data_IF_072342621011
#
_entry.id   IF_072342621011
#
_cell.length_a   1.000
_cell.length_b   1.000
_cell.length_c   1.000
_cell.angle_alpha   90.00
_cell.angle_beta   90.00
_cell.angle_gamma   90.00
#
_symmetry.space_group_name_H-M   'P 1'
#
loop_
_entity.id
_entity.type
_entity.pdbx_description
1 polymer ?
#
# COMPACT_ATOMS: atom_id res chain seq x y z
N UNK A 1 -17.62 2.69 0.22
CA UNK A 1 -16.61 2.27 -0.22
C UNK A 1 -16.30 2.42 -1.39
N UNK A 2 -15.60 2.81 -2.44
CA UNK A 2 -15.74 2.74 -3.94
C UNK A 2 -14.35 2.63 -4.38
N UNK A 3 -13.90 1.62 -5.50
CA UNK A 3 -12.85 0.83 -5.71
C UNK A 3 -12.30 1.66 -7.64
N UNK A 4 -11.49 2.28 -7.85
CA UNK A 4 -11.40 2.59 -8.79
C UNK A 4 -9.78 2.13 -9.00
N UNK A 5 -9.21 1.85 -10.75
CA UNK A 5 -8.63 1.45 -11.05
C UNK A 5 -7.90 2.35 -12.31
N UNK A 6 -6.68 2.85 -12.30
CA UNK A 6 -5.97 3.79 -13.08
C UNK A 6 -5.01 3.33 -14.12
N UNK A 7 -4.87 4.19 -14.83
CA UNK A 7 -3.45 2.97 -15.96
C UNK A 7 -3.93 2.04 -16.67
N UNK A 8 -5.71 2.04 -17.05
CA UNK A 8 -6.31 1.00 -17.98
C UNK A 8 -5.64 1.05 -19.39
N UNK A 9 -5.76 -0.29 -19.90
CA UNK A 9 -5.21 -0.41 -21.44
C UNK A 9 -6.43 0.92 -22.07
N UNK A 10 -5.79 1.72 -22.75
CA UNK A 10 -6.90 2.53 -23.89
C UNK A 10 -7.11 3.66 -22.55
N UNK A 11 -7.17 3.92 -21.56
CA UNK A 11 -7.43 4.68 -20.52
C UNK A 11 -6.70 6.01 -20.65
N UNK A 12 -6.73 7.28 -21.23
CA UNK A 12 -6.65 8.64 -20.97
C UNK A 12 -6.63 9.25 -19.86
N UNK A 13 -5.73 10.63 -19.43
CA UNK A 13 -6.45 11.21 -18.44
C UNK A 13 -7.53 11.92 -18.07
N UNK A 14 -8.30 12.50 -19.62
CA UNK A 14 -9.83 12.87 -19.69
C UNK A 14 -10.85 12.15 -18.96
N UNK A 15 -10.65 10.63 -19.71
CA UNK A 15 -11.40 9.25 -19.42
C UNK A 15 -11.32 8.96 -17.76
N UNK A 16 -10.20 9.70 -17.43
CA UNK A 16 -9.93 9.33 -15.73
C UNK A 16 -10.92 10.13 -15.32
N UNK A 17 -10.16 11.15 -15.61
CA UNK A 17 -11.23 12.88 -14.54
C UNK A 17 -12.79 12.35 -14.99
N UNK A 18 -13.24 12.10 -15.36
CA UNK A 18 -14.57 11.66 -16.15
C UNK A 18 -15.23 10.47 -14.78
N UNK A 19 -13.90 9.65 -14.65
CA UNK A 19 -14.62 8.91 -13.47
C UNK A 19 -14.31 8.90 -12.04
N UNK A 20 -12.99 9.85 -11.81
CA UNK A 20 -12.77 10.41 -10.60
C UNK A 20 -14.39 11.41 -10.16
N UNK A 21 -14.46 12.42 -11.29
CA UNK A 21 -15.55 13.66 -10.92
C UNK A 21 -17.02 12.94 -10.59
N UNK A 22 -17.23 11.61 -11.22
CA UNK A 22 -18.49 10.56 -11.05
C UNK A 22 -18.05 10.09 -9.96
N UNK A 23 -16.99 9.48 -9.26
CA UNK A 23 -16.40 9.04 -8.11
C UNK A 23 -17.18 10.51 -6.46
N UNK A 24 -16.89 11.67 -7.36
CA UNK A 24 -16.95 12.98 -6.07
C UNK A 24 -18.49 12.80 -5.86
N UNK A 25 -19.49 12.33 -7.10
CA UNK A 25 -20.96 13.09 -6.82
C UNK A 25 -21.45 11.53 -5.98
N UNK A 26 -20.92 10.57 -5.56
CA UNK A 26 -21.48 9.47 -4.74
C UNK A 26 -21.34 9.74 -3.15
N UNK A 27 -22.24 9.37 -2.67
CA UNK A 27 -22.61 9.42 -1.08
C UNK A 27 -22.05 8.06 -0.42
N UNK A 28 -20.24 8.32 -0.77
CA UNK A 28 -19.50 7.25 -0.19
C UNK A 28 -18.53 7.74 0.58
N UNK A 29 -18.14 7.43 2.09
CA UNK A 29 -16.75 8.25 2.79
C UNK A 29 -15.50 7.66 2.50
N UNK A 30 -15.76 6.81 1.72
CA UNK A 30 -14.29 6.05 1.31
C UNK A 30 -13.81 5.62 -0.63
N UNK A 31 -12.63 6.01 -0.59
CA UNK A 31 -12.15 5.93 -2.03
C UNK A 31 -10.58 4.63 -1.51
N UNK A 32 -10.77 3.96 -2.09
CA UNK A 32 -9.42 3.20 -2.80
C UNK A 32 -9.11 3.25 -4.60
N UNK A 33 -8.22 3.53 -4.76
CA UNK A 33 -7.32 3.73 -5.85
C UNK A 33 -6.20 2.92 -6.14
N UNK A 34 -6.53 1.91 -7.21
CA UNK A 34 -4.74 1.44 -7.66
C UNK A 34 -4.66 1.79 -9.22
N UNK A 35 -3.37 1.86 -9.22
CA UNK A 35 -2.63 1.60 -10.82
C UNK A 35 -2.40 0.46 -11.21
N UNK A 36 -2.95 0.22 -12.35
CA UNK A 36 -2.64 -1.23 -12.79
C UNK A 36 -1.24 -1.97 -12.49
N UNK A 37 -1.57 -3.36 -12.31
CA UNK A 37 0.00 -3.65 -11.92
C UNK A 37 -0.43 -4.74 -13.27
N UNK A 38 0.79 -5.11 -14.00
CA UNK A 38 0.63 -6.11 -15.16
C UNK A 38 1.00 -7.57 -14.44
N UNK A 39 0.38 -8.60 -13.38
CA UNK A 39 0.84 -9.46 -12.81
C UNK A 39 1.57 -10.47 -13.49
N UNK A 40 2.85 -10.56 -13.18
CA UNK A 40 3.04 -12.18 -13.94
C UNK A 40 2.64 -13.31 -13.66
N UNK A 41 2.48 -13.98 -15.44
CA UNK A 41 1.75 -15.08 -15.53
C UNK A 41 0.34 -14.78 -15.79
N UNK A 42 -0.41 -13.74 -15.58
CA UNK A 42 -2.09 -13.51 -15.75
C UNK A 42 -2.13 -13.60 -17.11
N UNK A 43 -3.49 -13.70 -17.73
CA UNK A 43 -3.73 -13.53 -19.02
C UNK A 43 -3.82 -11.89 -19.67
N UNK A 44 -3.63 -10.74 -19.01
CA UNK A 44 -3.20 -9.53 -19.42
C UNK A 44 -1.91 -9.05 -19.62
N UNK A 45 -1.11 -9.93 -18.54
CA UNK A 45 0.49 -9.69 -18.65
C UNK A 45 0.58 -10.78 -19.64
N UNK A 46 0.44 -11.78 -20.57
CA UNK A 46 0.85 -12.29 -21.47
C UNK A 46 -0.17 -11.34 -23.11
N UNK A 47 -0.95 -11.20 -22.66
CA UNK A 47 -1.45 -10.06 -24.04
C UNK A 47 -0.39 -8.55 -23.95
N UNK A 48 0.01 -8.13 -22.72
CA UNK A 48 1.12 -7.04 -22.51
C UNK A 48 2.34 -7.33 -23.56
N UNK A 49 2.85 -8.55 -23.40
CA UNK A 49 3.81 -9.19 -23.83
C UNK A 49 4.09 -9.17 -25.43
N UNK A 50 2.78 -10.13 -25.73
CA UNK A 50 2.07 -10.05 -27.13
C UNK A 50 2.02 -8.89 -28.25
N UNK A 51 2.16 -7.42 -27.16
CA UNK A 51 1.67 -6.48 -27.59
C UNK A 51 0.27 -6.21 -28.19
N UNK A 52 -0.86 -6.85 -27.22
CA UNK A 52 -1.73 -7.07 -28.13
C UNK A 52 -2.97 -5.63 -26.90
N UNK A 53 -1.88 -5.64 -25.81
CA UNK A 53 -2.19 -4.39 -24.63
C UNK A 53 -0.88 -3.66 -25.06
N UNK A 54 -1.24 -2.12 -24.88
CA UNK A 54 -0.11 -1.66 -24.83
C UNK A 54 -0.60 -0.89 -23.32
N UNK A 55 0.41 -1.19 -22.32
CA UNK A 55 -0.14 -0.04 -20.81
C UNK A 55 0.09 1.28 -21.09
N UNK A 56 -0.74 1.95 -20.44
CA UNK A 56 -0.52 3.49 -20.21
C UNK A 56 0.71 3.79 -19.69
N UNK A 57 1.81 4.99 -20.07
CA UNK A 57 2.88 5.77 -19.89
C UNK A 57 3.24 5.75 -18.71
N UNK A 58 4.37 6.07 -17.66
CA UNK A 58 4.46 6.75 -16.76
C UNK A 58 3.73 7.76 -16.06
N UNK A 59 4.55 8.87 -17.53
CA UNK A 59 3.75 9.89 -17.20
C UNK A 59 2.24 10.48 -17.24
N UNK A 60 1.61 9.85 -18.14
CA UNK A 60 0.08 9.64 -17.95
C UNK A 60 -0.06 8.98 -16.38
N UNK A 61 0.05 7.72 -16.01
CA UNK A 61 -0.20 7.39 -14.77
C UNK A 61 0.09 8.07 -13.54
N UNK A 62 1.04 8.99 -13.77
CA UNK A 62 1.61 10.07 -12.69
C UNK A 62 0.59 10.93 -12.88
N UNK A 63 0.27 11.71 -13.67
CA UNK A 63 -1.04 12.67 -14.23
C UNK A 63 -2.35 12.06 -13.09
N UNK A 64 -2.54 10.93 -13.74
CA UNK A 64 -3.59 10.34 -13.19
C UNK A 64 -3.77 10.55 -11.63
N UNK A 65 -2.39 10.14 -10.82
CA UNK A 65 -2.70 9.60 -9.60
C UNK A 65 -2.79 11.25 -8.98
N UNK A 66 -2.14 12.14 -9.59
CA UNK A 66 -1.90 13.70 -9.30
C UNK A 66 -3.49 14.39 -9.05
N UNK A 67 -4.00 14.08 -10.50
CA UNK A 67 -5.67 14.11 -10.19
C UNK A 67 -6.61 14.02 -9.28
N UNK A 68 -6.49 12.34 -8.67
CA UNK A 68 -6.87 11.68 -7.94
C UNK A 68 -7.08 12.32 -6.58
N UNK A 69 -5.51 12.65 -6.07
CA UNK A 69 -4.97 13.29 -4.82
C UNK A 69 -5.63 14.52 -4.84
N UNK A 70 -5.56 15.38 -6.01
CA UNK A 70 -6.10 17.11 -5.70
C UNK A 70 -7.73 16.62 -5.43
N UNK A 71 -8.47 16.29 -6.54
CA UNK A 71 -9.78 15.86 -6.28
C UNK A 71 -10.51 15.52 -5.28
N UNK A 72 -9.64 14.45 -4.66
CA UNK A 72 -9.96 13.80 -3.37
C UNK A 72 -9.86 15.19 -2.42
N UNK A 73 -8.50 15.55 -2.09
CA UNK A 73 -8.51 16.61 -1.43
C UNK A 73 -9.50 17.61 -1.21
N UNK A 74 -9.91 18.27 -2.73
CA UNK A 74 -10.56 19.17 -2.85
C UNK A 74 -12.25 18.83 -2.52
N UNK A 75 -12.10 17.75 -2.37
CA UNK A 75 -13.72 17.08 -1.76
C UNK A 75 -13.83 16.63 -0.81
N UNK A 76 -12.72 16.97 0.18
CA UNK A 76 -12.82 16.28 1.68
C UNK A 76 -12.40 14.88 2.07
N UNK A 77 -11.90 14.61 0.92
CA UNK A 77 -10.70 13.07 1.39
C UNK A 77 -9.82 13.39 1.97
N UNK A 78 -9.33 12.70 3.20
CA UNK A 78 -7.60 12.90 2.89
C UNK A 78 -7.60 11.35 2.83
N UNK A 79 -6.14 11.42 2.30
CA UNK A 79 -4.73 10.50 2.30
C UNK A 79 -4.33 9.83 3.33
N UNK A 80 -4.54 8.73 3.45
CA UNK A 80 -3.92 8.13 4.47
C UNK A 80 -3.18 7.66 4.61
N UNK A 81 -2.85 6.40 2.91
CA UNK A 81 -2.23 5.67 2.83
C UNK A 81 -1.95 5.80 1.17
N UNK A 82 -1.02 5.19 0.25
CA UNK A 82 -0.61 5.14 -0.91
C UNK A 82 -1.88 5.06 -1.61
N UNK A 83 -3.04 4.28 -1.44
CA UNK A 83 -4.23 3.99 -2.68
C UNK A 83 -5.54 4.36 -2.04
N UNK A 84 -5.42 4.40 -0.56
CA UNK A 84 -6.75 5.37 -0.13
C UNK A 84 -6.58 6.48 0.34
N UNK A 85 -8.37 6.91 0.46
CA UNK A 85 -8.81 8.32 0.81
C UNK A 85 -9.84 7.93 1.86
N UNK A 86 -9.99 8.79 2.71
CA UNK A 86 -11.28 8.56 3.20
C UNK A 86 -11.54 10.25 3.93
N UNK A 87 -13.17 10.60 4.30
CA UNK A 87 -13.74 11.78 4.78
C UNK A 87 -12.79 11.14 6.41
N UNK A 88 -12.81 12.49 7.10
CA UNK A 88 -12.14 11.89 8.54
C UNK A 88 -12.91 10.99 9.46
N UNK A 89 -11.96 10.27 10.15
CA UNK A 89 -12.56 8.84 10.50
C UNK A 89 -12.97 7.99 10.16
N UNK A 90 -13.36 7.77 8.65
CA UNK A 90 -13.81 6.58 8.17
C UNK A 90 -12.43 6.20 7.23
N UNK A 91 -11.31 6.19 7.92
CA UNK A 91 -10.35 5.59 7.20
C UNK A 91 -10.80 3.95 7.34
N UNK A 92 -10.18 2.95 6.41
CA UNK A 92 -10.34 1.42 6.74
C UNK A 92 -9.32 0.52 8.38
N UNK A 93 -10.18 0.56 9.33
CA UNK A 93 -9.34 -0.24 10.48
C UNK A 93 -8.54 -1.50 9.72
N UNK A 94 -9.35 -2.40 8.52
CA UNK A 94 -8.37 -3.55 8.51
C UNK A 94 -7.10 -3.12 7.74
N UNK A 95 -7.14 -1.88 7.23
CA UNK A 95 -5.63 -1.80 6.24
C UNK A 95 -4.77 -1.41 7.12
N UNK A 96 -5.58 -0.59 7.95
CA UNK A 96 -4.53 0.19 8.96
C UNK A 96 -3.99 -0.53 10.16
N UNK A 97 -4.60 -1.97 10.53
CA UNK A 97 -3.94 -3.18 11.54
C UNK A 97 -2.38 -3.67 10.73
N UNK A 98 -3.07 -3.92 9.01
CA UNK A 98 -1.28 -4.39 8.10
C UNK A 98 -0.70 -2.71 8.11
N UNK A 99 -0.83 -1.83 7.82
CA UNK A 99 -0.09 -0.89 7.92
C UNK A 99 1.08 -0.79 9.06
N UNK A 100 0.27 -0.60 10.35
CA UNK A 100 0.51 -0.81 11.19
C UNK A 100 1.61 -2.26 11.90
N UNK A 101 1.18 -3.16 11.21
CA UNK A 101 2.35 -4.33 10.99
C UNK A 101 1.31 -5.12 12.93
N UNK A 102 -0.02 -5.38 12.75
CA UNK A 102 -0.51 -5.64 13.99
C UNK A 102 -0.99 -6.74 13.74
N UNK A 103 -0.96 -7.32 14.68
CA UNK A 103 -1.66 -9.52 14.49
C UNK A 103 -3.14 -8.73 14.07
N UNK A 104 -3.76 -9.98 13.06
CA UNK A 104 -4.68 -10.37 12.37
C UNK A 104 -5.08 -11.89 12.40
N UNK A 105 -6.45 -12.18 11.97
CA UNK A 105 -7.00 -13.24 11.85
C UNK A 105 -7.40 -13.45 10.37
N UNK A 106 -6.81 -14.57 9.76
CA UNK A 106 -7.85 -14.96 8.39
C UNK A 106 -8.19 -15.96 8.63
N UNK A 107 -9.46 -16.20 7.96
CA UNK A 107 -10.29 -17.17 7.87
C UNK A 107 -10.80 -17.30 6.38
N UNK A 108 -11.08 -18.67 6.35
CA UNK A 108 -11.43 -19.51 4.94
C UNK A 108 -10.24 -19.87 4.40
N UNK A 109 -10.22 -20.81 3.07
CA UNK A 109 -9.18 -21.26 2.18
C UNK A 109 -7.83 -20.20 2.09
N UNK A 110 -6.90 -20.20 2.13
CA UNK A 110 -5.41 -19.29 1.96
C UNK A 110 -5.70 -18.04 2.74
N UNK A 111 -6.47 -18.15 3.69
CA UNK A 111 -6.26 -17.19 4.64
C UNK A 111 -5.21 -17.46 5.34
N UNK A 112 -4.37 -15.83 5.66
CA UNK A 112 -3.15 -15.60 6.45
C UNK A 112 -3.82 -14.56 7.51
N UNK A 113 -3.10 -15.52 8.91
CA UNK A 113 -3.16 -14.59 10.47
C UNK A 113 -1.65 -14.43 10.58
N UNK A 114 -1.27 -13.73 11.50
CA UNK A 114 -0.17 -12.93 12.02
C UNK A 114 -0.35 -13.08 13.33
N UNK A 115 0.65 -13.00 14.46
CA UNK A 115 0.15 -13.02 16.05
C UNK A 115 1.57 -12.23 16.07
N UNK A 116 2.18 -11.47 14.88
CA UNK A 116 3.02 -10.57 15.25
C UNK A 116 4.74 -11.19 15.08
N UNK A 117 4.97 -12.44 15.53
CA UNK A 117 5.73 -13.25 15.29
C UNK A 117 5.64 -14.13 14.46
N UNK A 118 4.41 -14.76 14.29
CA UNK A 118 4.30 -16.27 13.01
C UNK A 118 3.26 -15.67 12.37
N UNK A 119 3.43 -16.48 10.62
CA UNK A 119 2.50 -16.38 10.14
C UNK A 119 1.65 -17.67 9.92
N UNK A 120 0.26 -17.70 9.94
CA UNK A 120 -0.11 -18.81 9.67
C UNK A 120 -1.09 -19.12 8.57
N UNK A 121 -0.90 -19.63 7.38
CA UNK A 121 -1.39 -19.66 6.00
C UNK A 121 -2.50 -20.94 6.36
N UNK A 122 -3.97 -20.96 5.78
CA UNK A 122 -4.87 -21.94 5.83
C UNK A 122 -4.28 -22.73 4.42
N UNK A 123 -5.45 -23.83 4.29
CA UNK A 123 -4.64 -25.02 2.94
C UNK A 123 -5.33 -24.10 2.16
N UNK A 124 -4.47 -24.46 0.90
CA UNK A 124 -4.92 -23.10 -0.30
C UNK A 124 -6.29 -23.58 -1.07
N UNK A 125 -6.66 -25.02 -1.24
CA UNK A 125 -7.97 -25.24 -1.87
C UNK A 125 -9.06 -25.21 -0.46
N UNK A 126 -10.05 -25.07 -0.99
CA UNK A 126 -11.73 -25.13 -0.08
C UNK A 126 -11.30 -26.40 0.12
N UNK A 127 -11.41 -27.68 -0.48
CA UNK A 127 -11.50 -28.92 0.08
C UNK A 127 -10.60 -29.17 0.92
N UNK A 128 -9.04 -28.76 0.84
CA UNK A 128 -8.47 -29.29 1.66
C UNK A 128 -8.54 -28.43 3.43
N UNK A 129 -9.28 -27.07 3.02
CA UNK A 129 -9.44 -26.43 4.09
C UNK A 129 -10.54 -27.34 5.29
N UNK A 130 -11.37 -27.40 4.49
CA UNK A 130 -12.91 -27.92 4.87
C UNK A 130 -12.69 -29.60 5.12
N UNK A 131 -11.53 -30.05 4.69
CA UNK A 131 -11.04 -31.11 5.45
C UNK A 131 -10.01 -30.95 6.98
N UNK A 132 -10.03 -29.98 7.19
CA UNK A 132 -9.16 -29.48 8.56
C UNK A 132 -7.77 -29.64 8.02
N UNK A 133 -7.24 -30.04 7.16
CA UNK A 133 -5.64 -29.63 6.52
C UNK A 133 -5.24 -28.93 7.47
N UNK A 134 -3.85 -29.36 7.75
CA UNK A 134 -2.75 -28.65 8.79
C UNK A 134 -2.12 -27.35 7.98
N UNK A 135 -2.36 -25.94 8.46
CA UNK A 135 -1.95 -24.94 7.98
C UNK A 135 -0.09 -24.62 7.78
N UNK A 136 0.35 -24.14 6.67
CA UNK A 136 1.71 -23.71 6.76
C UNK A 136 2.06 -22.56 8.36
N UNK A 137 3.20 -22.98 8.59
CA UNK A 137 3.59 -21.88 9.58
C UNK A 137 4.89 -21.47 9.13
N UNK A 138 5.19 -20.21 9.22
CA UNK A 138 6.41 -19.42 9.11
C UNK A 138 6.42 -18.56 10.54
N UNK A 139 7.65 -18.61 11.22
CA UNK A 139 8.50 -18.22 11.56
C UNK A 139 8.97 -16.86 11.65
N UNK A 140 9.00 -15.82 11.60
CA UNK A 140 9.28 -14.23 11.13
C UNK A 140 10.34 -13.81 12.20
N UNK A 141 11.85 -13.82 11.35
CA UNK A 141 12.96 -13.39 12.20
C UNK A 141 12.82 -11.95 12.41
N UNK A 142 13.51 -11.73 13.46
CA UNK A 142 13.17 -10.15 13.82
C UNK A 142 13.65 -9.25 13.23
N UNK A 143 14.33 -9.19 12.22
CA UNK A 143 14.99 -8.36 11.08
C UNK A 143 14.26 -8.50 10.06
N UNK A 144 13.50 -9.68 9.31
CA UNK A 144 12.73 -9.84 8.76
C UNK A 144 11.21 -8.70 9.30
N UNK A 145 10.89 -9.10 10.52
CA UNK A 145 9.75 -8.31 10.96
C UNK A 145 10.34 -6.73 11.12
N UNK A 146 11.19 -6.38 11.25
CA UNK A 146 11.57 -5.11 11.03
C UNK A 146 11.64 -4.62 9.98
N UNK A 147 12.14 -4.67 9.03
CA UNK A 147 12.04 -4.69 7.37
C UNK A 147 10.66 -4.78 7.43
N UNK A 148 9.50 -6.07 7.17
CA UNK A 148 8.40 -5.57 7.07
C UNK A 148 7.65 -4.28 7.69
N UNK A 149 7.70 -4.38 8.74
CA UNK A 149 6.86 -3.44 9.60
C UNK A 149 7.39 -2.09 8.95
N UNK A 150 8.74 -1.24 8.84
CA UNK A 150 9.11 0.00 8.21
C UNK A 150 8.69 0.16 6.61
N UNK A 151 8.42 -1.02 5.53
CA UNK A 151 7.71 -1.26 4.17
C UNK A 151 6.40 -1.09 4.20
N UNK A 152 5.41 -1.59 5.23
CA UNK A 152 3.92 -1.35 5.63
C UNK A 152 3.89 0.37 5.94
N UNK A 153 5.01 0.38 7.09
CA UNK A 153 4.09 2.03 7.79
C UNK A 153 4.91 2.93 6.73
N UNK A 154 5.41 2.54 5.87
CA UNK A 154 6.27 3.79 5.02
C UNK A 154 4.93 3.80 4.11
N UNK A 155 3.76 2.99 3.94
CA UNK A 155 3.34 3.32 2.96
C UNK A 155 2.07 4.54 3.46
N UNK A 156 1.92 4.25 4.80
CA UNK A 156 1.03 6.04 4.82
C UNK A 156 1.66 7.14 5.54
N UNK A 157 0.76 8.38 5.37
CA UNK A 157 1.06 9.62 5.08
C UNK A 157 1.71 10.23 6.12
N UNK A 158 1.38 9.54 7.42
CA UNK A 158 2.00 10.06 8.38
C UNK A 158 3.03 8.77 8.98
N UNK A 159 3.45 7.71 7.84
CA UNK A 159 4.79 7.82 7.92
C UNK A 159 4.93 6.13 9.35
N UNK A 160 6.06 6.09 9.74
CA UNK A 160 6.78 5.11 11.06
C UNK A 160 6.99 5.97 11.87
N UNK A 161 6.71 5.30 12.71
CA UNK A 161 6.92 5.90 14.41
C UNK A 161 8.77 4.91 14.78
N UNK A 162 9.90 5.78 14.57
CA UNK A 162 10.87 4.77 15.05
C UNK A 162 11.31 4.59 16.37
N UNK A 163 10.40 5.25 17.31
CA UNK A 163 11.07 5.03 18.70
C UNK A 163 9.45 3.53 19.01
N UNK A 164 8.45 3.05 18.48
CA UNK A 164 7.44 2.97 18.14
C UNK A 164 8.63 1.11 17.98
N UNK A 165 9.00 1.68 16.52
CA UNK A 165 9.90 0.34 15.87
C UNK A 165 10.81 0.07 16.87
N UNK A 166 11.86 0.64 17.82
CA UNK A 166 13.01 0.52 18.40
C UNK A 166 12.25 -0.20 19.44
N UNK A 167 11.41 0.09 19.61
CA UNK A 167 10.38 -0.51 21.37
C UNK A 167 10.20 -2.01 20.86
N UNK A 168 9.92 -2.34 19.70
CA UNK A 168 9.05 -3.39 19.14
C UNK A 168 10.53 -4.37 18.54
N UNK A 169 11.43 -3.99 18.11
CA UNK A 169 12.16 -5.00 17.61
C UNK A 169 13.60 -5.05 18.27
N UNK A 170 13.88 -4.10 19.14
CA UNK A 170 14.84 -3.51 19.70
C UNK A 170 15.91 -2.89 18.76
N UNK A 171 15.46 -2.73 17.52
CA UNK A 171 16.59 -2.04 16.55
C UNK A 171 16.33 -0.53 16.23
N UNK A 172 17.63 0.35 16.70
CA UNK A 172 17.75 1.76 16.45
C UNK A 172 17.74 2.07 14.74
N UNK A 173 16.35 2.13 14.12
CA UNK A 173 15.72 2.26 12.95
C UNK A 173 16.87 3.36 12.31
N UNK A 174 17.45 4.98 13.35
CA UNK A 174 17.82 6.24 13.32
C UNK A 174 19.57 5.61 12.59
N UNK A 175 19.85 4.53 13.45
CA UNK A 175 21.51 3.87 12.84
C UNK A 175 21.42 3.15 11.50
N UNK A 176 20.03 2.10 11.57
CA UNK A 176 20.17 1.30 10.35
C UNK A 176 19.92 2.08 8.82
N UNK A 177 18.44 3.26 9.62
CA UNK A 177 18.64 4.00 7.77
C UNK A 177 19.63 4.97 7.64
N UNK A 178 20.40 5.68 8.34
CA UNK A 178 21.47 6.76 8.13
C UNK A 178 21.82 6.73 6.82
N UNK A 179 22.26 5.11 6.50
CA UNK A 179 22.92 5.09 5.10
C UNK A 179 21.99 4.85 3.87
N UNK A 180 21.06 4.07 4.40
CA UNK A 180 20.48 3.32 3.19
C UNK A 180 19.04 4.26 2.97
N UNK A 181 18.69 5.52 3.77
CA UNK A 181 17.49 6.62 3.69
C UNK A 181 18.03 7.81 3.48
N UNK A 182 19.66 7.49 3.22
CA UNK A 182 20.30 9.42 3.18
C UNK A 182 19.86 9.52 1.86
N UNK A 183 20.44 8.65 0.88
CA UNK A 183 19.93 8.72 -0.85
C UNK A 183 18.44 9.10 -0.88
N UNK A 184 17.50 8.57 -0.72
CA UNK A 184 16.05 8.96 -0.51
C UNK A 184 15.55 10.12 0.08
N UNK A 185 16.17 10.55 0.73
CA UNK A 185 16.12 11.66 1.59
C UNK A 185 16.49 12.61 0.56
N UNK A 186 18.05 12.34 0.02
CA UNK A 186 18.52 13.50 -0.76
C UNK A 186 17.60 13.78 -1.73
N UNK A 187 17.08 13.08 -2.52
CA UNK A 187 16.52 12.96 -3.65
C UNK A 187 14.85 13.44 -3.87
N UNK A 188 14.57 13.95 -2.39
CA UNK A 188 12.96 14.67 -1.85
C UNK A 188 12.38 13.03 -1.72
N UNK A 189 12.77 12.03 -1.79
CA UNK A 189 11.40 10.98 -1.62
C UNK A 189 11.17 10.74 -0.41
N UNK A 190 11.78 10.97 0.85
CA UNK A 190 11.60 10.26 2.24
C UNK A 190 12.18 12.10 2.97
N UNK A 191 10.99 11.88 4.10
CA UNK A 191 11.43 12.83 5.14
C UNK A 191 11.08 12.68 6.01
N UNK A 192 12.35 13.05 6.95
CA UNK A 192 12.77 12.59 8.44
C UNK A 192 12.00 13.62 9.18
N UNK A 193 11.49 13.29 10.45
CA UNK A 193 11.02 14.62 11.43
C UNK A 193 12.17 14.18 12.44
N UNK A 194 13.14 14.75 13.03
CA UNK A 194 13.60 14.88 14.03
C UNK A 194 13.10 14.94 15.12
N UNK A 195 12.24 15.99 15.47
CA UNK A 195 11.58 16.00 16.60
C UNK A 195 10.11 15.06 16.59
N UNK A 196 9.76 14.71 15.83
CA UNK A 196 9.04 13.72 15.97
C UNK A 196 9.41 12.40 16.09
N UNK A 197 10.58 12.10 15.63
CA UNK A 197 11.40 10.88 15.61
C UNK A 197 10.26 9.87 14.86
N UNK A 198 9.80 10.79 13.27
CA UNK A 198 9.21 9.94 12.37
C UNK A 198 9.63 9.75 10.78
N UNK A 199 10.17 8.59 9.75
CA UNK A 199 10.47 8.61 8.76
C UNK A 199 8.95 8.88 8.01
N UNK A 200 8.70 9.32 6.81
CA UNK A 200 7.68 9.18 6.10
C UNK A 200 8.14 9.45 4.42
N UNK A 201 6.88 8.94 3.94
CA UNK A 201 7.33 9.41 2.54
C UNK A 201 7.02 10.62 2.05
N UNK A 202 7.47 11.58 1.14
CA UNK A 202 6.75 13.24 1.17
C UNK A 202 6.04 12.65 -0.14
N UNK A 203 5.47 13.69 -0.14
CA UNK A 203 3.79 13.53 -2.05
C UNK A 203 4.81 13.13 -2.95
N UNK A 204 5.69 13.54 -3.41
CA UNK A 204 6.78 13.38 -4.19
C UNK A 204 6.99 11.31 -4.43
N UNK A 205 7.91 10.89 -3.01
CA UNK A 205 7.90 9.80 -2.55
C UNK A 205 6.16 9.07 -2.28
N UNK A 206 5.38 9.20 -2.57
CA UNK A 206 4.44 8.53 -2.58
C UNK A 206 4.09 8.15 -4.11
N UNK A 207 4.46 8.55 -4.94
CA UNK A 207 4.24 8.51 -6.55
C UNK A 207 5.28 7.34 -6.52
N UNK A 208 6.08 6.84 -5.82
CA UNK A 208 7.50 5.74 -6.23
C UNK A 208 7.26 4.72 -5.12
N UNK A 209 6.01 4.58 -3.79
CA UNK A 209 6.19 3.70 -2.62
C UNK A 209 6.01 2.48 -2.68
N UNK A 210 6.09 1.91 -4.25
CA UNK A 210 6.71 0.09 -4.41
C UNK A 210 7.90 0.14 -4.81
N UNK A 211 8.81 1.39 -5.23
CA UNK A 211 10.35 1.23 -5.35
C UNK A 211 11.12 1.62 -4.21
N UNK A 212 10.43 2.42 -3.32
CA UNK A 212 11.47 2.88 -2.20
C UNK A 212 11.16 1.75 -1.07
#
# INVERSE_FOLDING_TARGET
SIDLIFGLPGQNLESWKKQVDKAMTLDVQHISAYGLIYEKNTPLWRQMKSGKVIPADDETALEMYDYLVETCAGNGFEQYEISNFAQSGQESLHNIVYWNYLPYMGFGSAACSFDGQRRRTNAETIEDYLKGSAPSLEEIATRTGFAEAMFLGLRKTDGVDLMEIKRRFGIDACEFLAAESASFIKKGLLRLDGKKRRLSLTEHGMKFGNEI
#
